data_IF_399564036995
#
_entry.id   IF_399564036995
#
_cell.length_a   1.000
_cell.length_b   1.000
_cell.length_c   1.000
_cell.angle_alpha   90.00
_cell.angle_beta   90.00
_cell.angle_gamma   90.00
#
_symmetry.space_group_name_H-M   'P 1'
#
loop_
_entity.id
_entity.type
_entity.pdbx_description
1 polymer ?
#
# COMPACT_ATOMS: atom_id res chain seq x y z
N UNK A 1 -6.24 -7.81 18.92
CA UNK A 1 -6.13 -8.29 17.61
C UNK A 1 -5.34 -7.59 16.53
N UNK A 2 -4.35 -7.59 15.96
CA UNK A 2 -3.86 -6.71 14.55
C UNK A 2 -5.29 -6.56 14.18
N UNK A 3 -5.57 -4.88 13.33
CA UNK A 3 -6.32 -4.87 12.35
C UNK A 3 -6.03 -5.00 11.30
N UNK A 4 -4.63 -5.60 10.95
CA UNK A 4 -4.36 -5.22 9.43
C UNK A 4 -5.74 -6.79 8.62
N UNK A 5 -6.12 -6.73 7.95
CA UNK A 5 -6.64 -7.48 6.79
C UNK A 5 -6.19 -8.97 7.10
N UNK A 6 -7.20 -10.10 7.56
CA UNK A 6 -6.23 -11.42 7.79
C UNK A 6 -5.80 -12.23 6.73
N UNK A 7 -5.93 -11.48 5.72
CA UNK A 7 -5.03 -12.29 4.53
C UNK A 7 -3.38 -11.50 4.43
N UNK A 8 -3.28 -10.65 5.24
CA UNK A 8 -1.50 -10.15 5.35
C UNK A 8 -0.33 -10.85 5.52
N UNK A 9 0.53 -11.79 5.14
CA UNK A 9 1.19 -12.42 5.15
C UNK A 9 2.12 -11.75 6.14
N UNK A 10 3.18 -11.49 7.41
CA UNK A 10 4.36 -11.45 7.71
C UNK A 10 5.43 -12.16 7.23
N UNK A 11 6.76 -11.61 6.95
CA UNK A 11 7.86 -12.20 6.34
C UNK A 11 8.35 -13.54 7.57
N UNK A 12 8.27 -12.44 8.78
CA UNK A 12 8.89 -13.53 10.51
C UNK A 12 10.16 -14.05 10.13
N UNK A 13 11.13 -13.71 9.18
CA UNK A 13 12.46 -13.98 9.07
C UNK A 13 13.07 -13.18 10.04
N UNK A 14 14.77 -13.71 10.35
CA UNK A 14 15.30 -13.11 11.70
C UNK A 14 15.61 -11.77 11.53
N UNK A 15 15.25 -10.94 12.14
CA UNK A 15 15.83 -9.29 11.88
C UNK A 15 16.89 -8.85 11.98
N UNK A 16 17.78 -7.87 10.64
CA UNK A 16 18.98 -7.75 10.67
C UNK A 16 19.26 -6.38 10.82
N UNK A 17 19.93 -5.61 10.29
CA UNK A 17 20.79 -4.80 10.59
C UNK A 17 19.89 -3.08 10.50
N UNK A 18 19.16 -3.87 9.48
CA UNK A 18 18.38 -2.61 8.37
C UNK A 18 17.26 -1.90 9.16
N UNK A 19 16.78 -0.43 8.99
CA UNK A 19 15.75 -0.01 9.65
C UNK A 19 14.63 0.20 8.40
N UNK A 20 13.51 -0.20 9.63
CA UNK A 20 12.32 0.10 8.47
C UNK A 20 11.62 1.16 8.21
N UNK A 21 11.36 1.47 7.15
CA UNK A 21 10.30 2.94 6.97
C UNK A 21 8.66 2.69 6.74
N UNK A 22 8.22 3.78 6.57
CA UNK A 22 6.86 3.88 5.96
C UNK A 22 6.72 4.95 5.32
N UNK A 23 5.44 4.57 4.46
CA UNK A 23 5.12 5.61 3.53
C UNK A 23 4.25 7.04 4.05
N UNK A 24 4.33 7.72 3.23
CA UNK A 24 3.02 8.95 3.71
C UNK A 24 1.81 8.76 4.49
N UNK A 25 1.18 7.80 3.74
CA UNK A 25 -0.17 7.30 4.13
C UNK A 25 0.00 6.15 5.69
N UNK A 26 1.04 5.71 5.96
CA UNK A 26 1.04 5.07 6.91
C UNK A 26 1.87 5.48 8.29
N UNK A 27 2.51 6.82 7.94
CA UNK A 27 3.00 7.36 9.14
C UNK A 27 2.56 7.39 10.26
N UNK A 28 3.66 7.22 11.18
CA UNK A 28 3.41 6.85 12.83
C UNK A 28 2.34 5.81 12.96
N UNK A 29 1.90 5.03 12.11
CA UNK A 29 1.53 3.65 12.40
C UNK A 29 2.55 2.60 13.22
N UNK A 30 2.14 2.05 13.97
CA UNK A 30 2.69 1.12 14.38
C UNK A 30 2.44 -0.41 13.70
N UNK A 31 3.62 -0.88 13.40
CA UNK A 31 3.77 -1.88 12.42
C UNK A 31 2.53 -3.66 12.09
N UNK A 32 2.24 -3.15 14.07
CA UNK A 32 1.88 -4.68 14.25
C UNK A 32 0.10 -4.47 14.51
N UNK A 33 -0.33 -3.38 15.10
CA UNK A 33 -1.84 -2.99 15.70
C UNK A 33 -2.28 -1.65 14.57
N UNK A 34 -1.92 -1.10 13.84
CA UNK A 34 -1.89 -0.18 13.69
C UNK A 34 -1.97 1.12 14.20
N UNK A 35 -1.85 1.42 15.51
CA UNK A 35 -2.17 2.44 16.28
C UNK A 35 -0.80 3.71 16.64
N UNK A 36 -1.76 4.61 17.12
CA UNK A 36 -0.49 5.78 16.63
C UNK A 36 0.24 6.61 17.81
N UNK A 37 -0.15 5.43 18.30
CA UNK A 37 -0.30 5.69 19.90
C UNK A 37 1.44 5.72 20.49
N UNK A 38 2.34 6.22 20.89
CA UNK A 38 3.16 6.13 21.87
C UNK A 38 4.19 5.08 21.12
N UNK A 39 5.34 5.32 20.02
CA UNK A 39 5.97 4.78 19.71
C UNK A 39 6.90 4.55 20.61
N UNK A 40 7.85 3.09 21.28
CA UNK A 40 8.66 2.91 21.63
C UNK A 40 9.86 2.17 20.95
N UNK A 41 9.86 1.87 20.06
CA UNK A 41 11.02 0.92 19.97
C UNK A 41 11.67 0.95 17.87
N UNK A 42 12.04 1.15 17.58
CA UNK A 42 13.03 1.07 16.10
C UNK A 42 12.64 -0.30 15.44
N UNK A 43 11.64 -0.28 14.53
CA UNK A 43 11.32 -2.06 13.80
C UNK A 43 13.02 -2.09 13.14
N UNK A 44 13.35 -3.59 12.76
CA UNK A 44 14.02 -4.02 11.93
C UNK A 44 13.57 -4.77 11.37
N UNK A 45 13.84 -4.65 10.48
CA UNK A 45 13.52 -5.35 8.74
C UNK A 45 14.82 -6.51 8.72
N UNK A 46 14.59 -7.81 8.00
CA UNK A 46 15.58 -8.84 7.65
C UNK A 46 16.12 -8.38 6.55
N UNK A 47 17.70 -9.01 6.03
CA UNK A 47 18.41 -8.31 5.08
C UNK A 47 17.79 -8.68 3.36
N UNK A 48 17.44 -9.81 3.51
CA UNK A 48 15.79 -10.13 2.15
C UNK A 48 15.12 -9.04 1.85
N UNK A 49 14.34 -8.83 3.18
CA UNK A 49 12.97 -7.42 2.36
C UNK A 49 13.69 -5.91 2.20
N UNK A 50 15.45 -6.49 2.41
CA UNK A 50 15.88 -4.95 2.62
C UNK A 50 17.25 -4.97 0.81
N UNK A 51 16.96 -5.73 0.36
CA UNK A 51 17.72 -6.24 -0.92
C UNK A 51 17.18 -4.91 -2.14
N UNK A 52 18.27 -4.83 -2.61
CA UNK A 52 18.05 -4.45 -4.04
C UNK A 52 17.00 -2.77 -3.95
N UNK A 53 16.30 -3.15 -4.93
CA UNK A 53 15.08 -2.70 -5.39
C UNK A 53 13.72 -2.21 -4.00
N UNK A 54 14.10 -2.88 -3.12
CA UNK A 54 13.42 -3.66 -1.86
C UNK A 54 13.69 -2.13 -0.81
N UNK A 55 14.85 -1.80 -0.69
CA UNK A 55 15.50 -0.86 0.09
C UNK A 55 14.66 0.17 0.43
N UNK A 56 14.73 0.83 1.20
CA UNK A 56 13.80 2.36 1.85
C UNK A 56 12.28 1.75 1.39
N UNK A 57 11.33 0.81 1.52
CA UNK A 57 10.47 0.32 0.97
C UNK A 57 9.68 0.52 2.06
N UNK A 58 8.26 1.28 2.53
CA UNK A 58 7.40 0.77 3.47
C UNK A 58 6.96 -0.23 3.89
N UNK A 59 7.20 -0.84 4.98
CA UNK A 59 6.89 -2.08 5.43
C UNK A 59 5.37 -2.71 5.82
N UNK A 60 4.26 -1.63 5.83
CA UNK A 60 3.11 -2.20 5.40
C UNK A 60 2.64 -1.96 3.73
N UNK A 61 3.04 -0.76 3.44
CA UNK A 61 2.20 -0.58 1.88
C UNK A 61 3.03 -1.04 0.51
N UNK A 62 4.52 -1.45 0.93
CA UNK A 62 5.27 -1.74 -0.25
C UNK A 62 5.70 -0.68 -1.24
N UNK A 63 4.98 0.94 -1.11
CA UNK A 63 6.02 2.16 -1.75
C UNK A 63 6.89 2.70 -0.89
N UNK A 64 7.18 4.07 -1.78
CA UNK A 64 8.44 4.33 -1.12
C UNK A 64 8.15 4.87 0.27
N UNK A 65 9.00 4.72 0.85
CA UNK A 65 9.12 5.03 2.61
C UNK A 65 10.24 5.92 2.81
N UNK A 66 9.74 7.27 3.74
CA UNK A 66 10.23 8.06 3.85
C UNK A 66 10.39 8.37 5.25
N UNK A 67 9.30 7.97 6.82
CA UNK A 67 9.90 8.34 7.65
C UNK A 67 9.99 6.65 7.93
N UNK A 68 10.37 6.37 9.45
CA UNK A 68 10.96 5.16 9.93
C UNK A 68 9.74 4.59 10.83
N UNK A 69 9.96 3.47 10.97
CA UNK A 69 8.70 2.78 11.65
C UNK A 69 9.34 2.05 12.80
N UNK A 70 8.21 2.11 13.82
CA UNK A 70 8.53 1.94 14.97
C UNK A 70 6.95 0.96 15.65
N UNK A 71 7.44 0.44 16.84
CA UNK A 71 6.41 -0.47 17.31
C UNK A 71 5.97 0.31 18.46
N UNK A 72 4.71 0.12 19.02
CA UNK A 72 3.82 0.92 19.91
C UNK A 72 4.23 0.25 21.28
N UNK A 73 4.42 1.00 22.29
CA UNK A 73 5.05 0.63 23.55
C UNK A 73 3.81 -0.95 24.54
N UNK A 74 2.57 -0.52 24.28
CA UNK A 74 2.30 -1.94 23.93
C UNK A 74 2.48 -2.93 23.60
N UNK A 75 3.17 -3.11 21.88
CA UNK A 75 3.47 -4.13 21.20
C UNK A 75 4.65 -5.09 21.35
N UNK A 76 5.46 -4.03 22.48
CA UNK A 76 6.91 -3.84 23.20
C UNK A 76 6.45 -4.64 24.14
N UNK A 77 5.43 -4.61 24.93
CA UNK A 77 5.22 -5.18 26.02
C UNK A 77 4.29 -6.46 26.38
N UNK A 78 4.21 -6.80 25.21
CA UNK A 78 3.67 -8.43 24.99
C UNK A 78 4.49 -8.78 23.96
N UNK A 79 5.79 -8.30 23.97
CA UNK A 79 7.05 -9.46 23.02
C UNK A 79 6.81 -9.55 21.91
N UNK A 80 5.83 -8.74 20.95
CA UNK A 80 5.56 -9.04 19.47
C UNK A 80 6.55 -8.15 18.65
N UNK A 81 7.76 -7.41 19.44
CA UNK A 81 8.92 -6.89 18.68
C UNK A 81 10.17 -8.09 18.47
N UNK A 82 9.82 -9.03 19.51
CA UNK A 82 10.33 -10.38 18.90
C UNK A 82 10.46 -11.58 18.19
N UNK A 83 8.83 -11.31 17.88
CA UNK A 83 8.38 -12.18 16.48
C UNK A 83 9.16 -12.07 15.01
N UNK A 84 9.94 -11.35 15.03
CA UNK A 84 10.84 -11.50 13.95
C UNK A 84 10.43 -10.36 12.61
N UNK A 85 11.05 -10.16 11.26
CA UNK A 85 10.68 -9.32 10.57
C UNK A 85 9.19 -8.78 10.27
N UNK A 86 8.90 -7.84 10.45
CA UNK A 86 7.41 -7.20 10.28
C UNK A 86 7.16 -7.00 8.74
N UNK A 87 7.71 -7.20 7.97
CA UNK A 87 7.65 -6.46 6.80
C UNK A 87 6.73 -7.57 5.91
N UNK A 88 5.68 -7.04 5.05
CA UNK A 88 4.36 -7.95 4.85
C UNK A 88 5.14 -7.99 3.16
N UNK A 89 4.86 -9.36 3.05
CA UNK A 89 5.21 -10.20 1.82
C UNK A 89 4.47 -9.73 0.59
N UNK A 90 2.55 -10.17 1.00
CA UNK A 90 2.03 -10.09 -0.17
C UNK A 90 1.14 -8.70 -0.82
N UNK A 91 0.88 -8.51 -1.87
CA UNK A 91 -0.53 -7.47 -1.88
C UNK A 91 -1.97 -7.74 -1.85
N UNK A 92 -2.24 -7.74 -0.49
CA UNK A 92 -3.65 -8.27 -0.15
C UNK A 92 -4.89 -8.28 -1.43
N UNK A 93 -5.82 -9.10 -0.87
CA UNK A 93 -7.19 -9.00 -2.02
C UNK A 93 -7.69 -8.01 -2.06
N UNK A 94 -7.63 -6.93 -0.90
CA UNK A 94 -8.32 -5.46 -1.04
C UNK A 94 -7.82 -4.26 -2.15
N UNK A 95 -6.51 -4.51 -2.46
CA UNK A 95 -6.21 -3.90 -3.15
C UNK A 95 -6.25 -4.54 -4.57
N UNK A 96 -6.01 -5.52 -4.91
CA UNK A 96 -6.13 -6.11 -5.87
C UNK A 96 -7.77 -6.31 -6.50
N UNK A 97 -9.05 -6.51 -5.38
CA UNK A 97 -9.77 -6.31 -6.13
C UNK A 97 -10.81 -4.42 -6.04
N UNK A 98 -10.17 -3.66 -5.75
CA UNK A 98 -10.30 -2.00 -6.18
C UNK A 98 -9.36 -1.75 -7.54
N UNK A 99 -8.41 -2.25 -7.76
CA UNK A 99 -7.75 -1.89 -8.96
C UNK A 99 -8.61 -2.57 -10.46
N UNK A 100 -9.59 -3.94 -10.33
CA UNK A 100 -10.23 -4.78 -10.96
C UNK A 100 -11.81 -3.78 -10.88
N UNK A 101 -11.89 -3.97 -10.12
CA UNK A 101 -13.61 -2.61 -9.93
C UNK A 101 -12.99 -1.22 -10.87
N UNK A 102 -11.62 -1.07 -10.36
CA UNK A 102 -11.58 0.51 -11.34
C UNK A 102 -11.53 0.14 -12.68
N UNK A 103 -10.53 -0.89 -13.15
CA UNK A 103 -10.61 -1.40 -14.19
C UNK A 103 -12.39 -1.77 -15.10
N UNK A 104 -12.86 -2.28 -14.54
CA UNK A 104 -14.33 -2.27 -14.98
C UNK A 104 -15.47 -1.65 -15.24
N UNK A 105 -15.07 -0.26 -14.58
CA UNK A 105 -15.48 0.67 -14.76
C UNK A 105 -15.37 1.57 -15.91
N UNK A 106 -13.78 1.74 -15.87
CA UNK A 106 -13.37 2.09 -17.64
C UNK A 106 -13.79 1.67 -18.52
N UNK A 107 -13.54 -0.02 -18.97
CA UNK A 107 -14.42 -0.41 -19.66
C UNK A 107 -15.98 -0.43 -19.81
N UNK A 108 -16.65 -0.26 -19.01
CA UNK A 108 -17.97 -0.13 -18.85
C UNK A 108 -18.28 1.41 -19.39
N UNK A 109 -17.64 2.28 -19.03
CA UNK A 109 -17.29 4.19 -19.54
C UNK A 109 -17.33 3.81 -21.38
N UNK A 110 -16.23 2.99 -21.33
CA UNK A 110 -15.99 3.12 -22.90
C UNK A 110 -17.06 2.23 -23.74
N UNK A 111 -17.80 1.40 -23.43
CA UNK A 111 -18.93 0.71 -23.66
C UNK A 111 -20.39 1.43 -23.67
N UNK A 112 -19.98 2.08 -22.96
CA UNK A 112 -21.58 3.16 -23.19
C UNK A 112 -20.60 4.60 -23.98
N UNK A 113 -20.28 5.00 -24.13
CA UNK A 113 -19.56 5.72 -24.92
C UNK A 113 -20.01 5.38 -26.71
N UNK A 114 -19.70 3.72 -26.86
CA UNK A 114 -19.82 3.46 -28.60
C UNK A 114 -21.63 2.99 -28.57
N UNK A 115 -21.83 2.97 -27.29
CA UNK A 115 -23.26 2.94 -27.61
C UNK A 115 -24.36 4.28 -27.97
N UNK A 116 -23.36 5.35 -27.26
CA UNK A 116 -24.07 6.47 -27.60
C UNK A 116 -23.53 7.38 -29.00
N UNK A 117 -22.17 6.90 -29.33
CA UNK A 117 -21.70 7.10 -30.49
C UNK A 117 -22.62 6.58 -32.14
N UNK A 118 -23.22 5.94 -31.67
CA UNK A 118 -24.37 5.62 -33.08
C UNK A 118 -25.23 6.67 -33.38
N UNK A 119 -24.90 7.91 -32.17
CA UNK A 119 -26.45 9.01 -32.64
C UNK A 119 -25.48 10.26 -32.55
N UNK A 120 -24.09 10.64 -32.79
CA UNK A 120 -23.43 12.12 -32.46
C UNK A 120 -22.22 11.70 -33.37
N UNK A 121 -22.26 13.22 -34.38
CA UNK A 121 -21.71 12.92 -35.34
C UNK A 121 -19.83 13.50 -35.10
N UNK A 122 -19.27 13.09 -35.87
CA UNK A 122 -17.19 13.26 -35.44
C UNK A 122 -16.77 14.57 -35.28
N UNK A 123 -17.33 15.23 -35.24
CA UNK A 123 -16.63 16.60 -34.57
C UNK A 123 -16.40 16.64 -33.17
N UNK A 124 -17.54 16.11 -32.10
CA UNK A 124 -17.50 16.37 -30.93
C UNK A 124 -16.65 15.09 -29.92
N UNK A 125 -15.96 14.14 -30.39
CA UNK A 125 -15.30 13.23 -29.89
C UNK A 125 -13.77 13.46 -29.27
N UNK A 126 -13.10 15.21 -30.23
CA UNK A 126 -12.03 15.15 -30.05
C UNK A 126 -11.76 16.57 -28.85
N UNK A 127 -12.64 16.60 -28.34
CA UNK A 127 -12.73 17.86 -27.32
C UNK A 127 -12.91 17.75 -26.04
N UNK A 128 -13.28 15.98 -26.09
CA UNK A 128 -14.15 15.34 -24.56
C UNK A 128 -13.03 14.24 -24.09
N UNK A 129 -12.21 14.39 -24.96
CA UNK A 129 -11.15 13.32 -24.57
C UNK A 129 -9.71 14.05 -24.12
N UNK A 130 -9.46 15.24 -24.63
CA UNK A 130 -8.51 16.23 -24.23
C UNK A 130 -9.21 17.25 -22.81
N UNK A 131 -10.15 17.16 -22.52
CA UNK A 131 -10.49 16.97 -20.88
C UNK A 131 -10.41 16.00 -19.79
N UNK A 132 -10.75 14.73 -20.22
CA UNK A 132 -10.41 13.97 -19.10
C UNK A 132 -8.85 13.15 -19.22
N UNK A 133 -8.07 13.49 -19.99
CA UNK A 133 -6.67 13.48 -19.36
C UNK A 133 -6.02 14.64 -18.78
N UNK A 134 -6.48 15.88 -18.39
CA UNK A 134 -6.43 16.69 -17.87
C UNK A 134 -6.63 16.53 -16.25
N UNK A 135 -7.72 15.85 -15.84
CA UNK A 135 -8.02 15.51 -14.52
C UNK A 135 -7.37 14.23 -14.12
N UNK A 136 -6.23 13.41 -14.63
CA UNK A 136 -5.81 12.24 -14.57
C UNK A 136 -4.14 12.67 -13.73
N UNK A 137 -3.44 14.02 -14.08
CA UNK A 137 -2.52 14.41 -13.58
C UNK A 137 -2.36 15.29 -12.14
#
# INVERSE_FOLDING_TARGET
>A
MAKHHPDLVMCRKQPGVAIGRLCEKDDGKCVICDSYVRPCTLVRICDECNYGSYQGRCVICGGPGISDAYYCRECTQLEKDRDGCPKIVNLGSSKTDLFYERKNNYDKIILAFSTSASFMSCDTLASKTKQILVECS
#
